data_IF_347044718101
#
_entry.id   IF_347044718101
#
_cell.length_a   1.000
_cell.length_b   1.000
_cell.length_c   1.000
_cell.angle_alpha   90.00
_cell.angle_beta   90.00
_cell.angle_gamma   90.00
#
_symmetry.space_group_name_H-M   'P 1'
#
loop_
_entity.id
_entity.type
_entity.pdbx_description
1 polymer ?
#
# COMPACT_ATOMS: atom_id res chain seq x y z
N UNK A 1 5.70 -32.41 -3.49
CA UNK A 1 3.90 -32.05 -3.54
C UNK A 1 3.19 -32.06 -4.88
N UNK A 2 2.20 -33.05 -5.01
CA UNK A 2 1.76 -33.15 -6.26
C UNK A 2 1.16 -31.21 -7.33
N UNK A 3 1.64 -31.49 -8.21
CA UNK A 3 1.14 -30.23 -8.94
C UNK A 3 -0.44 -30.35 -9.39
N UNK A 4 -1.12 -29.38 -8.76
CA UNK A 4 -2.72 -29.63 -9.20
C UNK A 4 -2.71 -28.71 -10.23
N UNK A 5 -3.82 -29.69 -11.30
CA UNK A 5 -4.00 -29.19 -12.59
C UNK A 5 -4.53 -27.47 -12.71
N UNK A 6 -4.20 -26.54 -13.08
CA UNK A 6 -4.80 -25.06 -12.63
C UNK A 6 -6.28 -25.08 -13.11
N UNK A 7 -7.16 -24.41 -12.38
CA UNK A 7 -8.60 -23.70 -12.65
C UNK A 7 -8.51 -22.70 -12.99
N UNK A 8 -8.65 -22.57 -14.66
CA UNK A 8 -8.38 -21.32 -15.31
C UNK A 8 -9.14 -21.68 -16.81
N UNK A 9 -10.22 -20.73 -17.17
CA UNK A 9 -10.59 -20.84 -18.50
C UNK A 9 -9.60 -20.85 -19.59
N UNK A 10 -8.41 -20.27 -19.32
CA UNK A 10 -7.21 -19.84 -20.14
C UNK A 10 -6.53 -21.80 -20.56
N UNK A 11 -6.84 -22.26 -19.30
CA UNK A 11 -6.01 -23.78 -19.41
C UNK A 11 -7.11 -24.54 -20.75
N UNK A 12 -8.76 -24.02 -20.32
CA UNK A 12 -9.56 -24.83 -21.11
C UNK A 12 -9.89 -24.57 -22.58
N UNK A 13 -9.48 -23.59 -23.06
CA UNK A 13 -9.66 -22.81 -24.20
C UNK A 13 -8.23 -22.74 -25.03
N UNK A 14 -7.13 -22.72 -23.93
CA UNK A 14 -6.07 -22.79 -25.07
C UNK A 14 -5.08 -23.87 -24.63
N UNK A 15 -5.29 -25.02 -24.81
CA UNK A 15 -4.80 -26.47 -24.39
C UNK A 15 -4.07 -26.45 -25.51
N UNK A 16 -2.57 -26.64 -25.69
CA UNK A 16 -1.62 -27.14 -26.37
C UNK A 16 -1.36 -28.64 -26.90
N UNK A 17 -1.96 -29.39 -26.37
CA UNK A 17 -1.58 -30.66 -26.79
C UNK A 17 -2.82 -31.70 -26.51
N UNK A 18 -3.52 -32.12 -27.82
CA UNK A 18 -4.87 -32.91 -27.47
C UNK A 18 -4.53 -34.02 -28.28
N UNK A 19 -4.24 -34.91 -27.25
CA UNK A 19 -3.45 -36.48 -27.86
C UNK A 19 -4.95 -37.52 -27.42
N UNK A 20 -6.05 -38.22 -28.42
CA UNK A 20 -7.06 -39.05 -28.68
C UNK A 20 -6.06 -40.28 -28.54
N UNK A 21 -6.42 -41.23 -26.98
CA UNK A 21 -6.38 -42.35 -26.85
C UNK A 21 -7.66 -42.87 -27.04
N UNK A 22 -7.61 -44.00 -27.24
CA UNK A 22 -9.07 -44.93 -27.61
C UNK A 22 -10.14 -45.12 -26.46
N UNK A 23 -9.69 -44.68 -25.31
CA UNK A 23 -10.57 -44.31 -23.88
C UNK A 23 -9.97 -42.58 -23.24
N UNK A 24 -9.11 -42.34 -23.60
CA UNK A 24 -8.61 -41.06 -22.61
C UNK A 24 -8.43 -40.02 -23.77
N UNK A 25 -9.13 -38.61 -23.61
CA UNK A 25 -8.57 -37.31 -24.22
C UNK A 25 -7.20 -36.60 -23.27
N UNK A 26 -6.20 -36.78 -23.52
CA UNK A 26 -4.92 -36.11 -22.73
C UNK A 26 -4.89 -34.56 -23.24
N UNK A 27 -5.25 -33.46 -22.53
CA UNK A 27 -5.02 -32.40 -22.21
C UNK A 27 -3.62 -32.27 -22.06
N UNK A 28 -3.19 -31.27 -22.53
CA UNK A 28 -1.72 -30.67 -21.81
C UNK A 28 -2.68 -29.36 -21.81
N UNK A 29 -2.84 -28.67 -20.53
CA UNK A 29 -3.25 -27.07 -19.80
C UNK A 29 -2.06 -26.38 -19.45
N UNK A 30 -1.30 -25.76 -20.56
CA UNK A 30 -0.47 -24.85 -20.32
C UNK A 30 -0.75 -23.46 -21.09
N UNK A 31 -1.75 -23.22 -21.32
CA UNK A 31 -2.65 -22.38 -22.02
C UNK A 31 -1.64 -21.82 -23.34
N UNK A 32 -1.04 -22.45 -23.83
CA UNK A 32 0.10 -22.30 -24.84
C UNK A 32 -0.09 -23.03 -26.22
N UNK A 33 -1.74 -23.15 -26.26
CA UNK A 33 -2.51 -24.15 -27.22
C UNK A 33 -3.25 -22.70 -28.13
N UNK A 34 -3.13 -23.33 -29.34
CA UNK A 34 -4.12 -22.15 -30.45
C UNK A 34 -5.59 -22.22 -29.96
N UNK A 35 -6.35 -20.72 -30.21
CA UNK A 35 -7.83 -20.56 -29.99
C UNK A 35 -8.46 -21.70 -30.63
N UNK A 36 -9.41 -22.33 -29.42
CA UNK A 36 -10.57 -22.68 -30.16
C UNK A 36 -11.30 -22.82 -31.06
N UNK A 37 -11.20 -22.81 -32.44
CA UNK A 37 -12.23 -23.23 -33.25
C UNK A 37 -14.13 -22.24 -32.25
N UNK A 38 -14.95 -21.31 -33.07
CA UNK A 38 -16.11 -20.94 -32.55
C UNK A 38 -17.23 -21.95 -32.08
N UNK A 39 -16.83 -23.14 -33.10
CA UNK A 39 -17.55 -24.66 -33.01
C UNK A 39 -17.26 -25.25 -31.88
N UNK A 40 -15.79 -25.46 -31.54
CA UNK A 40 -15.20 -25.85 -30.38
C UNK A 40 -15.40 -25.08 -28.85
N UNK A 41 -15.73 -23.81 -29.16
CA UNK A 41 -15.84 -22.91 -28.14
C UNK A 41 -17.03 -23.16 -28.06
N UNK A 42 -18.29 -23.63 -28.74
CA UNK A 42 -19.95 -23.22 -28.42
C UNK A 42 -19.99 -24.75 -27.51
N UNK A 43 -19.60 -25.74 -28.64
CA UNK A 43 -19.52 -27.08 -27.69
C UNK A 43 -18.51 -27.75 -26.43
N UNK A 44 -18.02 -26.66 -26.48
CA UNK A 44 -17.33 -26.98 -24.89
C UNK A 44 -18.28 -26.00 -23.79
N UNK A 45 -18.85 -24.88 -24.11
CA UNK A 45 -19.95 -24.17 -23.30
C UNK A 45 -21.25 -25.09 -22.94
N UNK A 46 -21.57 -25.51 -24.18
CA UNK A 46 -22.82 -26.24 -23.71
C UNK A 46 -22.23 -27.70 -22.84
N UNK A 47 -21.05 -28.08 -23.14
CA UNK A 47 -20.84 -29.18 -21.58
C UNK A 47 -20.37 -29.21 -20.30
N UNK A 48 -20.54 -27.35 -20.18
CA UNK A 48 -20.58 -26.77 -19.10
C UNK A 48 -21.73 -26.79 -18.52
N UNK A 49 -22.33 -26.13 -19.36
CA UNK A 49 -23.97 -26.55 -18.62
C UNK A 49 -24.62 -27.50 -18.43
N UNK A 50 -24.06 -28.75 -19.27
CA UNK A 50 -24.42 -29.81 -19.10
C UNK A 50 -24.28 -31.15 -18.04
N UNK A 51 -22.66 -30.41 -17.48
CA UNK A 51 -22.19 -31.23 -15.71
C UNK A 51 -22.34 -30.07 -15.07
N UNK A 52 -22.82 -29.24 -15.18
CA UNK A 52 -23.51 -28.10 -13.87
C UNK A 52 -22.23 -27.10 -13.32
N UNK A 53 -20.93 -27.14 -14.29
CA UNK A 53 -19.63 -26.26 -14.53
C UNK A 53 -19.93 -24.76 -14.44
N UNK A 54 -20.37 -24.16 -13.28
CA UNK A 54 -20.72 -22.59 -13.05
C UNK A 54 -19.68 -22.01 -12.40
N UNK A 55 -19.05 -21.99 -12.01
CA UNK A 55 -18.02 -21.31 -10.56
C UNK A 55 -17.16 -20.71 -12.15
N UNK A 56 -16.50 -20.44 -12.65
CA UNK A 56 -15.73 -19.69 -13.37
C UNK A 56 -16.78 -18.65 -14.45
N UNK A 57 -17.95 -19.02 -14.39
CA UNK A 57 -19.02 -17.66 -15.11
C UNK A 57 -19.95 -17.51 -14.40
N UNK A 58 -20.83 -16.07 -14.51
CA UNK A 58 -21.86 -15.29 -14.12
C UNK A 58 -23.39 -16.55 -13.78
N UNK A 59 -24.17 -15.88 -13.33
CA UNK A 59 -25.48 -16.21 -13.17
C UNK A 59 -26.43 -15.67 -14.48
N UNK A 60 -26.06 -15.21 -15.30
CA UNK A 60 -26.45 -15.38 -16.81
C UNK A 60 -26.18 -15.87 -17.60
N UNK A 61 -24.83 -17.23 -17.36
CA UNK A 61 -24.85 -18.32 -18.11
C UNK A 61 -25.29 -19.11 -18.11
N UNK A 62 -26.13 -19.79 -19.18
CA UNK A 62 -27.02 -20.73 -18.73
C UNK A 62 -27.52 -21.52 -20.00
N UNK A 63 -28.20 -22.55 -20.34
CA UNK A 63 -28.67 -23.45 -21.43
C UNK A 63 -28.98 -22.89 -22.40
N UNK A 64 -29.82 -21.53 -22.01
CA UNK A 64 -30.50 -20.46 -23.41
C UNK A 64 -29.67 -18.93 -23.38
N UNK A 65 -28.52 -19.14 -22.54
CA UNK A 65 -27.80 -18.17 -22.83
C UNK A 65 -25.91 -18.54 -22.64
N UNK A 66 -25.06 -18.80 -23.45
CA UNK A 66 -24.06 -19.15 -23.49
C UNK A 66 -22.75 -17.89 -23.42
N UNK A 67 -23.37 -16.92 -23.01
CA UNK A 67 -22.52 -15.51 -22.67
C UNK A 67 -22.54 -15.64 -21.12
N UNK A 68 -20.95 -14.83 -20.46
CA UNK A 68 -20.57 -14.27 -19.45
C UNK A 68 -20.19 -12.79 -19.60
N UNK A 69 -20.29 -12.14 -18.47
CA UNK A 69 -19.96 -10.93 -18.49
C UNK A 69 -18.46 -10.99 -17.30
N UNK A 70 -18.46 -11.53 -16.82
CA UNK A 70 -17.93 -11.96 -15.48
C UNK A 70 -17.19 -13.67 -15.47
N UNK A 71 -15.68 -13.21 -15.97
CA UNK A 71 -15.00 -14.70 -15.99
C UNK A 71 -13.63 -14.63 -14.87
N UNK A 72 -13.97 -16.16 -14.36
CA UNK A 72 -12.75 -16.27 -12.56
C UNK A 72 -11.93 -17.27 -13.46
N UNK A 73 -10.66 -17.51 -12.97
CA UNK A 73 -9.50 -17.99 -13.25
C UNK A 73 -9.04 -18.13 -12.11
N UNK A 74 -8.33 -19.92 -11.27
CA UNK A 74 -7.57 -19.60 -10.37
C UNK A 74 -6.76 -20.77 -10.85
N UNK A 75 -4.98 -20.14 -10.20
CA UNK A 75 -4.39 -20.69 -10.47
C UNK A 75 -3.52 -20.64 -9.14
N UNK A 76 -3.11 -22.24 -8.98
CA UNK A 76 -2.63 -22.83 -7.66
C UNK A 76 -1.02 -23.07 -7.50
N UNK A 77 0.06 -22.75 -6.83
CA UNK A 77 1.62 -23.04 -7.21
C UNK A 77 1.77 -23.23 -5.77
N UNK A 78 2.45 -24.36 -5.24
CA UNK A 78 3.09 -24.68 -4.28
C UNK A 78 3.94 -25.24 -4.80
N UNK A 79 5.39 -24.38 -4.94
CA UNK A 79 6.57 -24.99 -5.62
C UNK A 79 7.80 -23.65 -4.65
N UNK A 80 8.44 -24.10 -4.50
CA UNK A 80 9.72 -22.97 -4.51
C UNK A 80 10.21 -21.95 -5.12
N UNK A 81 9.74 -20.59 -5.32
CA UNK A 81 10.25 -19.56 -6.09
C UNK A 81 8.77 -19.01 -6.25
N UNK A 82 7.80 -19.23 -5.40
CA UNK A 82 6.48 -18.67 -6.40
C UNK A 82 6.60 -17.17 -5.92
N UNK A 83 7.19 -17.35 -4.62
CA UNK A 83 7.06 -15.68 -3.75
C UNK A 83 7.72 -14.57 -4.68
N UNK A 84 8.62 -15.31 -5.04
CA UNK A 84 9.42 -14.45 -6.07
C UNK A 84 8.73 -14.08 -7.61
N UNK A 85 8.33 -15.35 -7.99
CA UNK A 85 7.44 -15.10 -9.25
C UNK A 85 6.02 -13.91 -9.43
N UNK A 86 5.35 -14.01 -7.83
CA UNK A 86 4.50 -13.31 -7.60
C UNK A 86 4.78 -11.91 -7.54
N UNK A 87 5.68 -11.26 -6.95
CA UNK A 87 6.39 -10.48 -6.78
C UNK A 87 6.73 -9.69 -8.34
N UNK A 88 7.43 -10.48 -9.22
CA UNK A 88 7.13 -10.17 -10.33
C UNK A 88 6.36 -10.12 -10.96
N UNK A 89 5.21 -10.81 -11.31
CA UNK A 89 4.29 -10.87 -12.07
C UNK A 89 3.45 -9.22 -11.14
N UNK A 90 3.41 -9.28 -9.84
CA UNK A 90 2.96 -7.90 -9.63
C UNK A 90 3.36 -6.24 -10.12
N UNK A 91 4.89 -6.39 -9.80
CA UNK A 91 5.17 -5.06 -10.68
C UNK A 91 5.00 -5.55 -12.64
N UNK A 92 5.35 -6.60 -12.71
CA UNK A 92 5.22 -6.23 -14.41
C UNK A 92 3.32 -6.47 -15.16
N UNK A 93 2.78 -6.78 -14.13
CA UNK A 93 1.49 -6.62 -14.99
C UNK A 93 0.33 -6.62 -13.98
N UNK A 94 -0.13 -7.04 -12.62
CA UNK A 94 -1.05 -6.72 -11.63
C UNK A 94 -1.36 -5.16 -11.47
N UNK A 95 -0.03 -4.42 -11.35
CA UNK A 95 -0.35 -3.40 -10.59
C UNK A 95 -1.26 -2.52 -11.51
N UNK A 96 -0.32 -2.76 -13.20
CA UNK A 96 -0.68 -1.89 -13.98
C UNK A 96 -1.89 -2.88 -15.49
N UNK A 97 -3.10 -3.74 -14.61
CA UNK A 97 -3.53 -5.01 -14.96
C UNK A 97 -5.23 -4.17 -15.95
N UNK A 98 -5.10 -2.82 -15.33
CA UNK A 98 -6.58 -2.28 -15.56
C UNK A 98 -6.13 -1.38 -16.96
N UNK A 99 -4.89 -1.43 -18.06
CA UNK A 99 -4.85 -1.02 -19.44
C UNK A 99 -5.35 -1.13 -20.55
N UNK A 100 -6.29 -2.06 -20.40
CA UNK A 100 -7.28 -2.76 -21.52
C UNK A 100 -8.77 -1.81 -21.94
N UNK A 101 -8.92 -1.57 -22.84
CA UNK A 101 -10.20 -0.65 -22.93
C UNK A 101 -11.26 -1.29 -22.90
N UNK A 102 -11.68 -2.48 -22.56
CA UNK A 102 -12.61 -3.40 -23.03
C UNK A 102 -12.31 -4.40 -21.86
N UNK A 103 -12.04 -4.68 -20.68
CA UNK A 103 -11.24 -6.03 -20.27
C UNK A 103 -10.77 -5.27 -18.91
N UNK A 104 -11.49 -5.42 -17.49
CA UNK A 104 -11.06 -5.37 -16.11
C UNK A 104 -10.41 -6.36 -15.87
N UNK A 105 -9.70 -6.38 -14.47
CA UNK A 105 -8.75 -7.32 -14.44
C UNK A 105 -8.74 -7.15 -12.79
N UNK A 106 -9.54 -8.32 -11.99
CA UNK A 106 -9.23 -8.25 -11.12
C UNK A 106 -8.42 -9.36 -10.25
N UNK A 107 -7.75 -9.18 -9.35
CA UNK A 107 -6.66 -10.28 -8.67
C UNK A 107 -7.18 -10.39 -7.04
N UNK A 108 -6.87 -11.26 -6.90
CA UNK A 108 -7.09 -11.31 -5.05
C UNK A 108 -5.66 -12.34 -5.34
N UNK A 109 -4.54 -12.11 -3.75
CA UNK A 109 -4.03 -13.57 -3.57
C UNK A 109 -3.11 -12.85 -2.13
N UNK A 110 -3.21 -13.85 -1.61
CA UNK A 110 -3.10 -13.70 0.05
C UNK A 110 -1.59 -13.52 0.63
N UNK A 111 -0.94 -13.98 -0.44
CA UNK A 111 0.55 -13.87 0.28
C UNK A 111 1.51 -12.69 -0.16
N UNK A 112 0.36 -11.84 -1.75
CA UNK A 112 0.93 -10.86 -1.85
C UNK A 112 0.84 -9.37 -1.21
N UNK A 113 -0.43 -9.53 -0.38
CA UNK A 113 -0.78 -8.30 0.65
C UNK A 113 0.37 -7.79 1.60
N UNK A 114 0.72 -8.49 2.24
CA UNK A 114 1.79 -7.70 3.21
C UNK A 114 3.09 -7.00 2.62
N UNK A 115 3.51 -8.04 1.69
CA UNK A 115 4.62 -7.33 0.39
C UNK A 115 3.78 -6.05 0.18
N UNK A 116 2.63 -5.52 -1.01
CA UNK A 116 1.94 -4.68 -1.53
C UNK A 116 2.06 -3.45 -0.25
N UNK A 117 1.38 -4.09 0.82
CA UNK A 117 1.06 -3.13 2.04
C UNK A 117 2.88 -2.09 2.50
N UNK A 118 4.04 -3.03 2.50
CA UNK A 118 4.77 -2.71 2.81
C UNK A 118 5.47 -2.05 1.81
N UNK A 119 6.01 -2.40 0.66
CA UNK A 119 6.14 -1.34 -1.04
C UNK A 119 5.64 -0.04 -0.70
N UNK A 120 3.85 -0.29 -0.98
CA UNK A 120 3.34 1.20 -0.58
C UNK A 120 3.79 1.61 0.58
N UNK A 121 3.77 1.14 1.93
CA UNK A 121 4.70 2.33 3.32
C UNK A 121 5.52 3.00 2.91
N UNK A 122 6.54 1.88 2.25
CA UNK A 122 8.02 2.51 1.90
C UNK A 122 7.96 3.42 1.30
N UNK A 123 6.92 3.50 -0.22
CA UNK A 123 7.19 4.90 -1.28
C UNK A 123 6.65 5.57 -0.84
N UNK A 124 5.59 5.83 0.16
CA UNK A 124 4.33 6.96 0.93
C UNK A 124 5.54 7.38 2.19
N UNK A 125 6.36 6.62 2.56
CA UNK A 125 7.38 7.02 3.81
C UNK A 125 8.22 8.42 3.68
N UNK A 126 9.00 7.57 1.64
CA UNK A 126 10.10 8.54 1.25
C UNK A 126 9.46 9.77 1.12
N UNK A 127 8.34 9.81 0.43
CA UNK A 127 7.69 11.43 0.00
C UNK A 127 7.48 11.77 1.72
N UNK A 128 6.88 11.40 2.64
CA UNK A 128 6.80 11.95 3.74
C UNK A 128 8.17 12.44 4.66
N UNK A 129 9.37 12.10 4.33
CA UNK A 129 10.65 12.44 4.74
C UNK A 129 10.89 14.36 3.95
N UNK A 130 10.42 13.82 2.86
CA UNK A 130 9.84 15.08 2.21
C UNK A 130 9.71 16.07 2.50
N UNK A 131 8.70 15.82 3.12
CA UNK A 131 7.67 16.80 4.10
C UNK A 131 8.13 17.36 5.49
N UNK A 132 9.27 16.48 5.68
CA UNK A 132 9.46 17.05 7.25
C UNK A 132 10.67 17.32 7.13
N UNK A 133 11.52 17.53 5.74
CA UNK A 133 12.37 18.50 5.04
C UNK A 133 12.00 19.72 4.87
N UNK A 134 10.66 19.46 4.62
CA UNK A 134 10.47 21.36 3.98
C UNK A 134 9.83 21.97 5.23
N UNK A 135 9.04 21.41 6.38
CA UNK A 135 8.82 21.71 7.75
C UNK A 135 10.05 22.38 8.30
N UNK A 136 11.36 21.32 8.21
CA UNK A 136 12.37 22.00 9.01
C UNK A 136 13.23 22.91 8.10
N UNK A 137 13.18 22.69 6.67
CA UNK A 137 13.61 23.97 5.98
C UNK A 137 12.95 25.36 6.70
N UNK A 138 11.62 25.53 6.62
CA UNK A 138 11.09 26.43 7.12
C UNK A 138 11.48 26.92 8.77
N UNK A 139 11.78 26.19 9.36
CA UNK A 139 11.88 25.99 10.59
C UNK A 139 13.30 27.05 10.63
N UNK A 140 14.40 26.88 9.70
CA UNK A 140 15.36 27.06 9.83
C UNK A 140 15.71 28.45 9.10
N UNK A 141 14.88 28.93 8.33
CA UNK A 141 14.44 30.30 7.44
C UNK A 141 13.72 31.67 8.91
N UNK A 142 12.58 30.68 9.38
CA UNK A 142 12.35 31.59 10.36
C UNK A 142 13.05 31.84 11.55
N UNK A 143 13.43 30.88 11.94
CA UNK A 143 15.05 30.69 13.30
C UNK A 143 16.14 31.66 12.90
N UNK A 144 16.45 31.53 11.65
CA UNK A 144 17.60 32.24 10.96
C UNK A 144 18.78 31.40 11.51
N UNK A 145 18.93 30.41 12.14
CA UNK A 145 19.93 29.44 12.84
C UNK A 145 19.38 27.71 13.08
N UNK A 146 20.43 26.98 12.23
CA UNK A 146 20.39 25.56 12.13
C UNK A 146 20.15 24.93 13.10
N UNK A 147 21.45 25.57 14.28
CA UNK A 147 21.56 24.74 15.44
C UNK A 147 20.08 24.88 16.47
N UNK A 148 19.67 26.08 16.47
CA UNK A 148 18.09 26.41 17.20
C UNK A 148 17.05 25.35 16.58
N UNK A 149 16.76 25.32 15.33
CA UNK A 149 15.67 24.51 14.28
C UNK A 149 16.46 22.82 14.82
N UNK A 150 17.25 22.69 14.88
CA UNK A 150 17.97 21.29 15.35
C UNK A 150 17.44 20.31 17.11
N UNK A 151 17.99 21.81 17.49
CA UNK A 151 17.19 21.30 19.35
C UNK A 151 15.43 21.00 19.22
N UNK A 152 15.26 21.97 18.62
CA UNK A 152 13.23 22.31 18.40
C UNK A 152 13.14 20.79 17.50
N UNK A 153 13.51 20.49 16.58
CA UNK A 153 13.73 19.07 16.09
C UNK A 153 13.42 17.64 16.56
N UNK A 154 14.84 17.76 17.28
CA UNK A 154 15.10 16.58 18.36
C UNK A 154 14.46 16.56 19.48
N UNK A 155 13.59 17.73 19.95
CA UNK A 155 12.83 17.71 21.09
C UNK A 155 11.33 17.34 20.56
N UNK A 156 10.98 17.03 19.04
CA UNK A 156 9.65 16.45 18.71
C UNK A 156 9.69 14.70 18.53
N UNK A 157 11.11 14.97 17.96
CA UNK A 157 11.69 13.48 18.47
C UNK A 157 11.46 12.89 19.20
N UNK A 158 11.88 13.35 20.26
CA UNK A 158 12.22 12.79 21.52
C UNK A 158 11.19 12.42 22.47
N UNK A 159 9.90 13.71 22.16
CA UNK A 159 8.46 13.36 22.17
C UNK A 159 8.02 11.86 22.24
N UNK A 160 8.24 11.97 20.68
CA UNK A 160 7.49 10.44 20.01
C UNK A 160 8.45 9.33 20.53
N UNK A 161 9.81 9.67 20.70
CA UNK A 161 10.60 8.03 21.25
C UNK A 161 9.89 7.78 22.66
N UNK A 162 9.53 8.70 23.63
CA UNK A 162 9.04 8.41 24.97
C UNK A 162 7.95 8.29 24.64
N UNK A 163 6.75 8.69 23.81
CA UNK A 163 5.42 8.28 23.52
C UNK A 163 5.84 6.84 24.02
N UNK A 164 6.65 6.38 22.46
CA UNK A 164 6.52 5.11 22.38
C UNK A 164 7.18 4.03 23.38
N UNK A 165 7.82 4.81 24.08
CA UNK A 165 8.50 3.93 25.39
C UNK A 165 7.24 3.55 26.01
N UNK A 166 6.10 4.23 26.41
CA UNK A 166 5.29 4.13 27.19
C UNK A 166 4.01 3.35 26.77
N UNK A 167 4.05 3.38 25.39
CA UNK A 167 2.82 2.77 24.54
C UNK A 167 3.53 1.00 25.00
N UNK A 168 4.59 1.07 24.47
CA UNK A 168 5.17 -0.14 24.15
C UNK A 168 5.68 -1.04 25.76
N UNK A 169 6.16 -0.31 26.61
CA UNK A 169 6.65 -0.69 27.85
C UNK A 169 5.18 -0.71 28.58
N UNK A 170 5.05 -0.08 29.00
CA UNK A 170 3.83 0.58 30.32
C UNK A 170 2.57 0.08 29.65
N UNK A 171 1.72 0.13 28.71
CA UNK A 171 0.63 -0.21 28.25
C UNK A 171 0.57 -1.60 27.82
N UNK A 172 2.17 -2.27 27.05
CA UNK A 172 1.93 -3.44 26.85
C UNK A 172 1.48 -4.08 24.98
N UNK A 173 1.32 -3.27 24.81
CA UNK A 173 1.14 -3.04 23.17
C UNK A 173 2.15 -3.28 22.06
N UNK A 174 2.42 -4.03 21.56
CA UNK A 174 3.03 -5.07 20.71
C UNK A 174 2.92 -4.32 19.25
N UNK A 175 2.14 -4.34 18.86
CA UNK A 175 1.73 -3.77 17.45
C UNK A 175 1.60 -2.40 17.50
N UNK A 176 2.40 -1.78 16.21
CA UNK A 176 2.45 -0.41 15.80
C UNK A 176 1.03 -0.28 14.57
N UNK A 177 0.11 0.20 14.34
CA UNK A 177 -0.63 0.22 13.13
C UNK A 177 -0.28 1.40 12.32
N UNK A 178 -0.58 1.00 11.20
CA UNK A 178 -0.50 2.24 10.38
C UNK A 178 -1.22 3.80 10.56
N UNK A 179 -1.86 3.66 11.48
CA UNK A 179 -2.58 5.01 12.20
C UNK A 179 -1.75 5.89 12.66
N UNK A 180 -0.51 4.67 13.70
CA UNK A 180 0.52 5.25 14.17
C UNK A 180 1.65 6.07 13.74
N UNK A 181 1.77 5.37 12.44
CA UNK A 181 2.46 6.31 11.82
C UNK A 181 1.94 7.71 10.95
N UNK A 182 0.95 8.10 10.73
CA UNK A 182 -0.03 8.93 10.47
C UNK A 182 0.52 9.69 11.63
N UNK A 183 0.16 9.80 12.99
CA UNK A 183 0.04 10.66 13.79
C UNK A 183 1.35 11.40 14.10
N UNK A 184 2.30 10.85 13.66
CA UNK A 184 3.69 11.53 13.31
C UNK A 184 3.73 12.51 12.71
N UNK A 185 3.18 12.58 11.56
CA UNK A 185 3.10 13.72 11.09
C UNK A 185 2.23 14.77 11.96
N UNK A 186 1.04 14.51 12.34
CA UNK A 186 0.44 15.53 13.07
C UNK A 186 1.20 16.35 14.13
N UNK A 187 2.04 15.51 15.00
CA UNK A 187 2.56 15.51 16.29
C UNK A 187 3.57 16.65 15.66
N UNK A 188 4.50 16.45 14.98
CA UNK A 188 5.58 16.88 14.28
C UNK A 188 5.25 18.51 13.64
N UNK A 189 3.92 18.67 13.03
CA UNK A 189 3.46 19.67 12.21
C UNK A 189 2.68 20.58 13.93
N UNK A 190 2.25 20.63 14.68
CA UNK A 190 1.95 21.31 15.94
C UNK A 190 2.87 21.66 17.26
N UNK A 191 4.04 20.36 16.76
CA UNK A 191 5.33 20.68 17.58
C UNK A 191 6.67 21.91 16.68
N UNK A 192 5.81 21.76 15.65
CA UNK A 192 7.02 22.90 15.07
C UNK A 192 6.47 24.26 14.75
N UNK A 193 5.16 24.52 14.89
CA UNK A 193 4.21 25.20 15.08
C UNK A 193 4.82 26.36 16.39
N UNK A 194 4.47 25.51 17.67
CA UNK A 194 4.57 25.98 18.80
C UNK A 194 6.33 26.70 19.10
N UNK A 195 6.97 25.63 18.51
CA UNK A 195 8.67 26.31 18.52
C UNK A 195 8.50 27.57 17.87
N UNK A 196 7.95 27.45 16.31
CA UNK A 196 8.03 28.70 15.67
C UNK A 196 7.26 30.12 16.03
N UNK A 197 6.46 29.86 17.24
CA UNK A 197 5.48 30.81 18.01
C UNK A 197 6.21 31.40 19.04
N UNK A 198 7.11 30.23 19.76
CA UNK A 198 8.17 31.01 20.92
C UNK A 198 9.24 31.73 20.38
N UNK A 199 9.89 31.27 19.49
CA UNK A 199 10.88 31.84 18.90
C UNK A 199 10.13 33.24 18.31
N UNK A 200 9.05 33.40 17.39
CA UNK A 200 9.06 34.65 17.14
C UNK A 200 8.51 35.92 17.87
N UNK A 201 8.04 35.23 19.36
CA UNK A 201 7.67 36.23 20.29
C UNK A 201 9.05 36.67 21.27
N UNK A 202 10.11 35.80 20.91
CA UNK A 202 11.24 35.85 21.74
C UNK A 202 12.22 37.19 21.00
N UNK A 203 12.35 37.01 19.75
CA UNK A 203 12.13 37.87 18.32
C UNK A 203 11.91 39.23 18.64
N UNK A 204 10.75 39.20 18.73
CA UNK A 204 9.43 40.86 18.70
C UNK A 204 10.03 41.61 20.33
N UNK A 205 10.80 40.21 21.22
CA UNK A 205 10.71 40.86 22.11
C UNK A 205 12.61 41.48 22.47
N UNK A 206 13.41 40.80 21.88
CA UNK A 206 14.28 41.29 21.65
C UNK A 206 14.78 42.76 21.20
N UNK A 207 13.59 42.86 19.95
CA UNK A 207 13.25 43.76 19.02
C UNK A 207 12.91 45.54 19.31
N UNK A 208 12.14 45.13 20.71
CA UNK A 208 11.49 46.09 21.53
C UNK A 208 11.92 46.50 22.79
N UNK A 209 12.90 45.39 23.39
CA UNK A 209 13.34 45.86 24.60
C UNK A 209 14.47 45.36 24.60
N UNK A 210 15.46 46.03 24.05
CA UNK A 210 17.18 45.46 23.64
C UNK A 210 17.87 45.57 24.82
N UNK A 211 17.57 46.43 26.26
CA UNK A 211 18.44 46.73 27.42
C UNK A 211 17.59 45.62 28.15
N UNK A 212 16.72 44.80 28.23
CA UNK A 212 16.53 43.47 29.17
C UNK A 212 17.33 42.76 29.21
N UNK A 213 17.80 41.69 30.24
CA UNK A 213 18.08 40.74 30.04
C UNK A 213 18.02 39.38 29.44
N UNK A 214 18.09 38.13 28.41
CA UNK A 214 17.55 37.84 28.01
C UNK A 214 16.47 36.62 28.86
N UNK A 215 16.92 36.80 29.93
CA UNK A 215 15.96 36.00 30.99
C UNK A 215 14.82 36.60 31.05
N UNK A 216 14.44 37.85 31.53
CA UNK A 216 13.35 38.34 31.37
C UNK A 216 12.83 38.42 30.35
N UNK A 217 13.39 38.39 29.18
CA UNK A 217 12.83 38.37 27.50
C UNK A 217 11.90 37.15 27.56
N UNK A 218 13.06 36.03 27.57
CA UNK A 218 12.58 34.90 27.59
C UNK A 218 11.47 34.94 28.15
N UNK A 219 11.40 35.22 29.83
CA UNK A 219 10.11 35.18 30.36
C UNK A 219 8.93 35.64 29.87
N UNK A 220 9.45 36.35 29.75
CA UNK A 220 8.05 37.56 28.63
C UNK A 220 7.22 36.64 27.53
N UNK A 221 8.39 36.18 26.78
CA UNK A 221 8.04 35.83 25.26
C UNK A 221 7.35 34.09 25.50
N UNK A 222 7.43 33.51 26.90
CA UNK A 222 6.91 32.41 27.65
C UNK A 222 5.66 32.70 27.72
N UNK A 223 5.44 33.84 28.90
CA UNK A 223 4.34 33.91 29.07
C UNK A 223 3.50 34.47 27.66
N UNK A 224 3.46 35.15 26.97
CA UNK A 224 2.56 35.21 26.22
C UNK A 224 2.66 34.06 24.87
N UNK A 225 3.73 33.67 24.87
CA UNK A 225 3.14 32.29 23.75
C UNK A 225 2.37 31.34 24.66
N UNK A 226 2.67 31.19 25.85
CA UNK A 226 2.02 30.00 26.13
C UNK A 226 0.88 30.41 26.30
N UNK A 227 0.02 31.25 26.30
CA UNK A 227 -1.08 31.48 26.28
C UNK A 227 -1.93 31.36 25.12
N UNK A 228 -1.36 30.81 23.69
CA UNK A 228 -1.59 30.34 22.47
C UNK A 228 -1.36 29.28 22.19
N UNK A 229 -0.32 28.46 22.83
CA UNK A 229 -0.15 27.01 22.68
C UNK A 229 -0.53 25.59 23.89
N UNK A 230 -1.81 26.16 24.64
CA UNK A 230 -2.44 25.73 25.68
C UNK A 230 -3.88 25.79 25.05
#
# INVERSE_FOLDING_TARGET
>A
GVCLVPDSTVNVFFASEVTFDDSTIQLRYDGAGSVMSPDEITDTLRGFVENGIFWWTDKDFSATNLKSTFTRSTFRFRTAGTEAWLQELYWDFLRDCNNFNHIVISWHEDDLYDYEVLATLQHDALWSLGSFGMVYATMVLQMKGVVHASFGLMGIVLSFLSTYYFYYVVAGWEKMTLLNFVSLFLITGIGADDILILSNAFKIRTAEMPEETPAERMKDAYMKGSAAML
#
